data_IF_090901575454
#
_entry.id   IF_090901575454
#
_cell.length_a   1.000
_cell.length_b   1.000
_cell.length_c   1.000
_cell.angle_alpha   90.00
_cell.angle_beta   90.00
_cell.angle_gamma   90.00
#
_symmetry.space_group_name_H-M   'P 1'
#
loop_
_entity.id
_entity.type
_entity.pdbx_description
1 polymer ?
#
# COMPACT_ATOMS: atom_id res chain seq x y z
N UNK A 1 -13.65 10.22 -9.49
CA UNK A 1 -13.09 11.55 -8.85
C UNK A 1 -13.66 11.81 -7.46
N UNK A 2 -12.94 11.60 -6.20
CA UNK A 2 -13.51 12.57 -5.27
C UNK A 2 -12.81 13.64 -5.04
N UNK A 3 -14.01 14.75 -5.27
CA UNK A 3 -13.18 15.91 -5.13
C UNK A 3 -12.38 16.51 -5.76
N UNK A 4 -12.19 15.83 -7.03
CA UNK A 4 -10.97 16.62 -7.92
C UNK A 4 -9.67 15.59 -7.20
N UNK A 5 -9.58 14.70 -6.40
CA UNK A 5 -8.60 13.84 -6.53
C UNK A 5 -8.85 12.59 -6.84
N UNK A 6 -7.77 11.98 -7.58
CA UNK A 6 -7.30 10.63 -8.71
C UNK A 6 -6.74 9.87 -7.37
N UNK A 7 -7.26 8.55 -7.53
CA UNK A 7 -7.07 7.54 -6.63
C UNK A 7 -6.44 6.45 -8.15
N UNK A 8 -5.64 5.80 -7.75
CA UNK A 8 -4.95 4.98 -8.41
C UNK A 8 -4.54 3.95 -7.76
N UNK A 9 -4.33 2.75 -7.57
CA UNK A 9 -4.53 1.28 -6.64
C UNK A 9 -3.21 0.46 -7.56
N UNK A 10 -2.29 0.14 -7.06
CA UNK A 10 -1.61 -0.68 -7.38
C UNK A 10 -1.59 -2.04 -6.37
N UNK A 11 -1.44 -3.07 -7.15
CA UNK A 11 -1.21 -4.28 -6.27
C UNK A 11 -0.07 -4.81 -6.72
N UNK A 12 0.92 -5.58 -5.78
CA UNK A 12 1.33 -6.71 -6.56
C UNK A 12 1.81 -8.18 -5.49
N UNK A 13 1.83 -8.77 -5.73
CA UNK A 13 2.70 -10.05 -5.25
C UNK A 13 3.72 -10.17 -4.57
N UNK A 14 4.20 -10.01 -3.34
CA UNK A 14 5.70 -9.76 -2.48
C UNK A 14 5.94 -10.72 -1.43
N UNK A 15 6.58 -11.85 -1.74
CA UNK A 15 7.13 -13.14 -0.51
C UNK A 15 8.13 -12.31 0.51
N UNK A 16 8.47 -11.32 0.22
CA UNK A 16 9.71 -10.68 1.19
C UNK A 16 9.24 -9.07 1.16
N UNK A 17 9.65 -8.79 2.54
CA UNK A 17 9.61 -7.19 2.58
C UNK A 17 10.40 -6.28 2.22
N UNK A 18 11.27 -6.68 1.71
CA UNK A 18 12.31 -6.30 0.32
C UNK A 18 11.49 -6.02 -0.76
N UNK A 19 11.02 -7.08 -1.29
CA UNK A 19 9.97 -6.90 -2.62
C UNK A 19 9.18 -6.23 -2.24
N UNK A 20 8.32 -6.00 -1.61
CA UNK A 20 7.39 -4.68 -0.81
C UNK A 20 8.00 -3.50 -0.83
N UNK A 21 8.89 -3.31 -0.70
CA UNK A 21 9.78 -2.19 -0.23
C UNK A 21 9.81 -1.40 -1.43
N UNK A 22 10.77 -2.50 -2.82
CA UNK A 22 10.98 -2.21 -3.93
C UNK A 22 9.71 -2.15 -4.67
N UNK A 23 8.43 -2.60 -4.58
CA UNK A 23 7.62 -2.36 -5.63
C UNK A 23 7.02 -1.08 -4.92
N UNK A 24 6.84 -0.46 -3.50
CA UNK A 24 6.45 0.79 -3.35
C UNK A 24 7.85 1.99 -3.49
N UNK A 25 8.87 1.77 -3.77
CA UNK A 25 9.87 2.62 -4.58
C UNK A 25 9.60 2.79 -5.87
N UNK A 26 9.35 1.95 -6.45
CA UNK A 26 9.03 1.62 -8.28
C UNK A 26 7.71 2.57 -8.18
N UNK A 27 6.49 2.39 -7.42
CA UNK A 27 5.66 3.26 -7.59
C UNK A 27 5.39 4.39 -7.38
N UNK A 28 6.07 5.09 -6.52
CA UNK A 28 6.51 6.33 -5.79
C UNK A 28 7.42 6.81 -7.01
N UNK A 29 8.34 6.31 -7.92
CA UNK A 29 9.03 6.95 -8.97
C UNK A 29 8.50 7.27 -9.65
N UNK A 30 7.56 6.14 -10.37
CA UNK A 30 6.37 6.09 -11.65
C UNK A 30 5.53 7.34 -11.31
N UNK A 31 5.28 7.77 -10.27
CA UNK A 31 4.10 9.03 -9.56
C UNK A 31 4.93 9.64 -8.78
N UNK A 32 6.09 10.05 -8.81
CA UNK A 32 6.80 10.77 -8.12
C UNK A 32 6.25 12.56 -8.31
N UNK A 33 5.31 12.85 -8.54
CA UNK A 33 4.40 14.40 -8.65
C UNK A 33 2.87 14.29 -8.14
N UNK A 34 2.85 13.03 -7.34
CA UNK A 34 1.84 12.71 -6.87
C UNK A 34 1.79 13.22 -5.04
N UNK A 35 1.01 13.50 -4.72
CA UNK A 35 0.67 14.25 -3.41
C UNK A 35 1.18 12.98 -2.37
N UNK A 36 0.72 11.72 -2.31
CA UNK A 36 0.79 10.84 -1.31
C UNK A 36 0.99 9.41 -2.62
N UNK A 37 1.69 8.39 -1.86
CA UNK A 37 1.61 7.46 -2.05
C UNK A 37 1.45 5.92 -1.05
N UNK A 38 0.43 6.34 -0.47
CA UNK A 38 0.13 5.56 0.72
C UNK A 38 0.13 3.83 0.47
N UNK A 39 0.99 3.03 1.37
CA UNK A 39 1.08 2.07 0.90
C UNK A 39 0.75 0.90 2.84
N UNK A 40 0.01 -0.36 1.96
CA UNK A 40 0.49 -1.52 2.92
C UNK A 40 0.44 -2.77 2.68
N UNK A 41 1.28 -3.93 3.42
CA UNK A 41 1.08 -5.09 2.89
C UNK A 41 0.94 -5.94 4.05
N UNK A 42 1.24 -7.34 3.54
CA UNK A 42 1.12 -8.20 4.18
C UNK A 42 1.82 -9.51 3.33
N UNK A 43 2.53 -10.23 4.27
CA UNK A 43 3.47 -11.47 3.68
C UNK A 43 3.35 -12.62 4.65
N UNK A 44 3.72 -13.71 4.19
CA UNK A 44 3.75 -15.03 4.87
C UNK A 44 2.45 -15.01 5.35
N UNK A 45 1.88 -16.46 4.93
CA UNK A 45 0.43 -17.69 5.36
C UNK A 45 -0.11 -17.16 6.38
N UNK A 46 0.82 -16.90 7.82
CA UNK A 46 0.08 -16.49 8.71
C UNK A 46 0.37 -15.12 9.08
N UNK A 47 0.46 -13.98 7.96
CA UNK A 47 0.67 -12.47 8.50
C UNK A 47 1.56 -11.97 9.66
N UNK A 48 2.70 -13.16 9.08
CA UNK A 48 4.09 -12.43 9.78
C UNK A 48 4.81 -11.11 9.60
N UNK A 49 4.52 -10.65 8.60
CA UNK A 49 4.99 -9.17 8.23
C UNK A 49 3.32 -8.07 8.02
N UNK A 50 3.00 -7.37 8.41
CA UNK A 50 2.29 -6.53 8.07
C UNK A 50 2.73 -5.11 8.58
N UNK A 51 2.92 -4.31 7.78
CA UNK A 51 2.82 -2.82 7.17
C UNK A 51 2.18 -2.00 6.89
N UNK A 52 1.62 -1.03 7.45
CA UNK A 52 1.20 0.63 6.87
C UNK A 52 1.72 1.75 6.95
N UNK A 53 1.49 2.49 5.66
CA UNK A 53 2.22 4.04 5.73
C UNK A 53 1.40 4.72 5.05
N UNK A 54 0.71 5.70 5.98
CA UNK A 54 -0.25 6.95 5.42
C UNK A 54 0.56 8.13 4.72
N UNK A 55 1.73 7.82 4.11
CA UNK A 55 2.64 9.19 3.24
C UNK A 55 2.31 10.56 3.65
N UNK A 56 1.98 10.94 4.96
CA UNK A 56 1.97 12.30 4.90
C UNK A 56 0.49 12.22 4.97
N UNK A 57 -0.48 11.64 4.69
CA UNK A 57 -1.71 11.69 5.26
C UNK A 57 -1.85 11.73 6.80
N UNK A 58 -2.71 12.25 7.13
CA UNK A 58 -3.38 12.26 8.94
C UNK A 58 -3.09 11.11 9.34
N UNK A 59 -2.39 10.90 10.27
CA UNK A 59 -2.04 9.58 10.91
C UNK A 59 -3.15 8.50 10.71
N UNK A 60 -2.99 7.22 10.08
CA UNK A 60 -4.13 5.88 10.37
C UNK A 60 -5.72 6.08 9.36
N UNK A 61 -5.50 7.33 8.80
CA UNK A 61 -6.61 7.40 7.84
C UNK A 61 -6.24 6.81 6.83
N UNK A 62 -5.14 6.27 5.98
CA UNK A 62 -4.57 5.74 4.52
C UNK A 62 -4.17 4.23 4.76
N UNK A 63 -3.21 4.18 5.22
CA UNK A 63 -2.43 2.53 5.39
C UNK A 63 -3.49 1.97 5.96
N UNK A 64 -3.34 2.35 7.65
CA UNK A 64 -4.69 0.96 8.12
C UNK A 64 -5.29 0.77 7.37
N UNK A 65 -6.54 1.61 6.87
CA UNK A 65 -7.65 0.91 5.94
C UNK A 65 -7.63 0.25 5.04
N UNK A 66 -6.28 0.12 4.19
CA UNK A 66 -5.88 -0.40 3.34
C UNK A 66 -5.12 -1.96 3.83
N UNK A 67 -4.64 -1.60 4.93
CA UNK A 67 -4.06 -2.97 5.21
C UNK A 67 -5.15 -3.81 6.06
N UNK A 68 -6.02 -3.20 6.66
CA UNK A 68 -7.58 -4.23 7.15
C UNK A 68 -8.33 -4.75 6.09
N UNK A 69 -8.35 -4.60 4.80
CA UNK A 69 -8.97 -4.38 3.24
C UNK A 69 -8.48 -5.80 2.88
N UNK A 70 -7.35 -5.70 3.05
CA UNK A 70 -6.01 -7.00 2.76
C UNK A 70 -6.52 -7.98 3.47
N UNK A 71 -6.41 -7.68 4.84
CA UNK A 71 -6.63 -9.22 5.93
C UNK A 71 -7.88 -9.44 5.66
N UNK A 72 -9.18 -8.56 5.88
CA UNK A 72 -10.47 -9.26 5.55
C UNK A 72 -10.58 -10.06 4.74
N UNK A 73 -10.03 -9.45 3.22
CA UNK A 73 -10.11 -10.50 1.94
C UNK A 73 -9.12 -11.66 2.18
N UNK A 74 -8.45 -11.94 3.00
CA UNK A 74 -7.65 -13.12 3.27
C UNK A 74 -6.87 -12.96 2.24
N UNK A 75 -6.10 -12.02 1.65
CA UNK A 75 -4.81 -11.54 0.65
C UNK A 75 -3.41 -11.96 1.47
N UNK A 76 -2.46 -12.70 0.83
CA UNK A 76 -1.41 -12.92 1.43
C UNK A 76 -0.47 -12.67 0.65
N UNK A 77 0.92 -12.13 0.80
CA UNK A 77 1.74 -12.04 0.05
C UNK A 77 1.63 -10.89 -0.95
N UNK A 78 1.02 -9.78 -0.51
CA UNK A 78 0.34 -8.99 -0.94
C UNK A 78 0.84 -7.45 -0.87
N UNK A 79 1.55 -6.72 -1.59
CA UNK A 79 1.61 -5.45 -1.07
C UNK A 79 0.47 -4.52 -2.21
N UNK A 80 0.10 -3.33 -1.65
CA UNK A 80 -1.21 -2.52 -2.15
C UNK A 80 -0.08 -0.79 -1.90
N UNK A 81 0.07 -0.36 -3.02
CA UNK A 81 0.45 1.24 -3.18
C UNK A 81 -1.08 2.05 -3.71
N UNK A 82 -1.86 2.65 -3.15
CA UNK A 82 -2.69 3.91 -3.69
C UNK A 82 -1.83 5.04 -3.77
N UNK A 83 -1.89 5.78 -4.78
CA UNK A 83 -1.66 7.09 -5.70
C UNK A 83 -2.33 8.28 -5.27
N UNK A 84 -2.30 9.13 -4.82
CA UNK A 84 -3.54 10.67 -4.51
C UNK A 84 -2.79 11.40 -5.42
#
# INVERSE_FOLDING_TARGET
VIEKSRFICHLSRVSTEQEAQEFIQKIKKQHWNATHNCSAYVIGENDHIQKANDDGEPSGTAGVPMLEVLKKRGLKDTCAVVTR
#
